data_IF_338851966757
#
_entry.id   IF_338851966757
#
_cell.length_a   1.000
_cell.length_b   1.000
_cell.length_c   1.000
_cell.angle_alpha   90.00
_cell.angle_beta   90.00
_cell.angle_gamma   90.00
#
_symmetry.space_group_name_H-M   'P 1'
#
loop_
_entity.id
_entity.type
_entity.pdbx_description
1 polymer ?
#
# COMPACT_ATOMS: atom_id res chain seq x y z
N UNK A 1 21.11 16.17 2.87
CA UNK A 1 21.32 15.11 3.95
C UNK A 1 21.19 13.78 3.46
N UNK A 2 22.28 12.58 4.01
CA UNK A 2 22.14 11.38 3.46
C UNK A 2 22.00 10.42 4.67
N UNK A 3 20.43 9.27 4.10
CA UNK A 3 19.71 8.60 5.15
C UNK A 3 20.32 7.47 5.05
N UNK A 4 20.56 6.28 5.43
CA UNK A 4 21.03 4.71 4.88
C UNK A 4 19.66 4.24 5.75
N UNK A 5 19.58 3.15 4.89
CA UNK A 5 18.08 2.11 5.46
C UNK A 5 18.24 1.05 4.56
N UNK A 6 17.51 -0.16 5.83
CA UNK A 6 17.60 -1.54 5.23
C UNK A 6 16.01 -1.69 5.08
N UNK A 7 15.30 -1.83 3.84
CA UNK A 7 13.94 -2.00 4.25
C UNK A 7 14.03 -3.77 3.93
N UNK A 8 13.48 -4.04 5.03
CA UNK A 8 12.64 -5.18 5.48
C UNK A 8 11.25 -5.57 4.77
N UNK A 9 11.12 -7.02 4.76
CA UNK A 9 9.71 -7.87 4.77
C UNK A 9 8.45 -6.96 5.22
N UNK A 10 8.60 -6.35 6.40
CA UNK A 10 7.87 -5.71 7.39
C UNK A 10 7.34 -4.53 6.85
N UNK A 11 8.81 -3.94 5.72
CA UNK A 11 8.37 -1.88 5.82
C UNK A 11 7.73 -2.58 4.37
N UNK A 12 7.75 -3.44 3.77
CA UNK A 12 7.37 -3.43 2.62
C UNK A 12 5.30 -4.23 3.00
N UNK A 13 5.20 -4.70 3.53
CA UNK A 13 3.68 -5.44 3.92
C UNK A 13 3.59 -3.77 4.87
N UNK A 14 3.55 -3.27 5.09
CA UNK A 14 3.16 -2.14 6.03
C UNK A 14 2.88 -1.38 4.97
N UNK A 15 3.74 -1.12 3.73
CA UNK A 15 3.18 0.05 2.61
C UNK A 15 1.88 -0.82 2.10
N UNK A 16 1.89 -1.48 1.58
CA UNK A 16 0.83 -2.08 1.41
C UNK A 16 -0.57 -2.31 2.11
N UNK A 17 -0.35 -2.45 3.29
CA UNK A 17 -1.38 -2.22 4.46
C UNK A 17 -2.11 -1.10 3.92
N UNK A 18 -0.90 -0.15 4.12
CA UNK A 18 -1.52 1.21 4.28
C UNK A 18 -1.92 1.62 3.04
N UNK A 19 -1.01 1.44 1.67
CA UNK A 19 -1.79 1.23 0.42
C UNK A 19 -3.30 1.17 0.21
N UNK A 20 -3.62 0.04 0.30
CA UNK A 20 -5.21 -0.66 0.35
C UNK A 20 -5.96 0.20 1.56
N UNK A 21 -5.32 0.94 2.50
CA UNK A 21 -6.54 1.33 3.42
C UNK A 21 -6.64 3.15 2.41
N UNK A 22 -5.88 3.54 2.24
CA UNK A 22 -5.43 4.90 1.10
C UNK A 22 -5.60 5.42 0.26
N UNK A 23 -5.49 4.35 -0.67
CA UNK A 23 -5.35 4.88 -2.05
C UNK A 23 -6.93 4.92 -2.96
N UNK A 24 -7.02 5.19 -3.46
CA UNK A 24 -8.22 4.94 -4.98
C UNK A 24 -8.55 3.99 -4.96
N UNK A 25 -7.54 3.43 -5.95
CA UNK A 25 -7.51 1.91 -6.33
C UNK A 25 -7.72 1.32 -5.91
N UNK A 26 -7.54 0.87 -4.50
CA UNK A 26 -7.78 -0.34 -4.01
C UNK A 26 -9.23 -0.05 -3.22
N UNK A 27 -9.35 1.32 -3.07
CA UNK A 27 -11.49 1.18 -2.81
C UNK A 27 -12.01 1.07 -3.73
N UNK A 28 -11.59 1.51 -5.24
CA UNK A 28 -12.19 0.98 -6.62
C UNK A 28 -12.72 -0.75 -6.67
N UNK A 29 -10.91 -0.98 -6.74
CA UNK A 29 -11.16 -2.41 -6.88
C UNK A 29 -11.91 -3.27 -6.11
N UNK A 30 -12.17 -3.04 -4.52
CA UNK A 30 -12.88 -3.95 -3.47
C UNK A 30 -14.22 -3.49 -3.97
N UNK A 31 -14.99 -2.63 -4.64
CA UNK A 31 -15.97 -2.05 -5.22
C UNK A 31 -16.26 -3.15 -6.59
N UNK A 32 -15.41 -3.17 -6.88
CA UNK A 32 -15.34 -3.80 -8.40
C UNK A 32 -15.65 -5.76 -8.17
N UNK A 33 -14.48 -5.84 -7.17
CA UNK A 33 -15.06 -7.15 -6.65
C UNK A 33 -16.09 -7.66 -6.10
N UNK A 34 -16.85 -6.73 -5.57
CA UNK A 34 -18.22 -7.05 -4.63
C UNK A 34 -19.48 -6.84 -5.91
N UNK A 35 -19.08 -6.06 -7.25
CA UNK A 35 -20.19 -5.90 -8.48
C UNK A 35 -19.72 -7.15 -8.90
N UNK A 36 -18.66 -7.90 -8.87
CA UNK A 36 -18.73 -9.36 -9.99
C UNK A 36 -18.79 -9.80 -9.11
N UNK A 37 -18.62 -10.28 -7.80
CA UNK A 37 -19.85 -11.07 -6.85
C UNK A 37 -21.76 -11.26 -7.04
N UNK A 38 -21.87 -9.94 -6.84
CA UNK A 38 -23.11 -9.45 -7.11
C UNK A 38 -23.40 -10.25 -8.53
N UNK A 39 -23.24 -9.73 -9.59
CA UNK A 39 -23.43 -10.34 -11.12
C UNK A 39 -23.05 -11.95 -11.00
N UNK A 40 -22.61 -12.84 -10.16
CA UNK A 40 -22.08 -13.93 -10.08
C UNK A 40 -23.32 -14.73 -9.64
N UNK A 41 -23.78 -14.21 -8.58
CA UNK A 41 -25.05 -14.72 -7.69
C UNK A 41 -25.97 -14.20 -8.80
N UNK A 42 -26.20 -13.12 -9.24
CA UNK A 42 -27.34 -12.83 -9.94
C UNK A 42 -27.30 -14.24 -11.50
N UNK A 43 -26.21 -13.98 -11.62
CA UNK A 43 -26.23 -15.14 -12.85
C UNK A 43 -26.95 -16.87 -12.46
N UNK A 44 -25.65 -17.00 -11.52
CA UNK A 44 -26.39 -18.03 -10.76
C UNK A 44 -27.83 -18.75 -10.50
N UNK A 45 -28.51 -17.84 -10.17
CA UNK A 45 -30.17 -17.59 -9.89
C UNK A 45 -30.89 -17.48 -10.94
N UNK A 46 -30.31 -16.78 -12.00
CA UNK A 46 -30.98 -16.55 -12.92
C UNK A 46 -30.93 -18.09 -14.22
N UNK A 47 -30.23 -19.09 -13.70
CA UNK A 47 -29.87 -20.01 -14.63
C UNK A 47 -30.23 -21.34 -14.07
N UNK A 48 -30.14 -20.95 -12.32
CA UNK A 48 -30.63 -22.39 -11.29
C UNK A 48 -32.31 -22.67 -11.52
N UNK A 49 -33.20 -22.38 -12.59
CA UNK A 49 -34.45 -23.02 -12.27
C UNK A 49 -35.01 -23.32 -11.25
N UNK A 50 -34.93 -22.35 -10.13
CA UNK A 50 -35.22 -22.29 -8.96
C UNK A 50 -35.99 -20.96 -8.62
N UNK A 51 -37.14 -22.01 -7.11
CA UNK A 51 -38.36 -21.40 -7.10
C UNK A 51 -38.34 -19.62 -6.74
N UNK A 52 -39.61 -18.69 -6.61
CA UNK A 52 -39.29 -17.13 -6.56
C UNK A 52 -38.91 -16.98 -5.20
N UNK A 53 -38.73 -18.59 -3.87
CA UNK A 53 -38.66 -18.28 -2.67
C UNK A 53 -37.26 -18.53 -2.62
N UNK A 54 -36.20 -19.13 -3.11
CA UNK A 54 -35.66 -19.26 -3.52
C UNK A 54 -34.38 -18.09 -3.95
N UNK A 55 -34.69 -17.07 -4.44
CA UNK A 55 -34.51 -15.94 -5.64
C UNK A 55 -34.35 -14.76 -4.08
N UNK A 56 -35.51 -14.85 -3.54
CA UNK A 56 -35.35 -13.94 -1.85
C UNK A 56 -34.05 -14.14 -1.04
N UNK A 57 -34.13 -15.44 -0.85
CA UNK A 57 -33.08 -16.14 0.16
C UNK A 57 -31.55 -16.39 -0.27
N UNK A 58 -31.19 -15.98 -2.01
CA UNK A 58 -30.34 -15.95 -2.52
C UNK A 58 -29.49 -14.60 -2.05
N UNK A 59 -30.82 -13.86 -2.52
CA UNK A 59 -30.17 -12.28 -2.55
C UNK A 59 -29.78 -11.94 -0.88
N UNK A 60 -30.58 -12.43 -0.08
CA UNK A 60 -30.46 -12.54 1.48
C UNK A 60 -29.03 -12.80 1.88
N UNK A 61 -28.59 -14.27 1.29
CA UNK A 61 -27.26 -14.42 1.70
C UNK A 61 -26.31 -13.88 1.12
N UNK A 62 -26.08 -13.52 0.02
CA UNK A 62 -25.14 -12.46 -0.88
C UNK A 62 -25.32 -10.79 0.21
N UNK A 63 -26.03 -10.26 0.64
CA UNK A 63 -25.96 -9.43 1.40
C UNK A 63 -25.08 -9.39 2.56
N UNK A 64 -25.42 -11.28 3.45
CA UNK A 64 -24.88 -11.67 4.85
C UNK A 64 -23.04 -11.73 4.06
N UNK A 65 -23.03 -12.18 3.01
CA UNK A 65 -21.85 -12.71 2.70
C UNK A 65 -20.69 -11.24 2.03
N UNK A 66 -21.80 -10.14 2.11
CA UNK A 66 -20.77 -9.15 1.32
C UNK A 66 -19.53 -8.76 2.36
N UNK A 67 -19.78 -8.43 3.81
CA UNK A 67 -18.42 -7.96 4.76
C UNK A 67 -17.66 -9.04 4.55
N UNK A 68 -17.49 -10.93 4.30
CA UNK A 68 -16.70 -11.55 4.20
C UNK A 68 -16.13 -11.41 2.84
N UNK A 69 -16.46 -11.22 1.94
CA UNK A 69 -16.15 -10.68 0.57
C UNK A 69 -15.57 -9.61 0.77
N UNK A 70 -15.50 -8.27 0.80
CA UNK A 70 -15.14 -7.47 1.63
C UNK A 70 -13.64 -7.40 2.34
N UNK A 71 -13.34 -8.71 2.90
CA UNK A 71 -11.92 -8.35 3.83
C UNK A 71 -11.34 -9.51 3.07
N UNK A 72 -12.22 -10.54 2.41
CA UNK A 72 -11.72 -11.30 1.49
C UNK A 72 -10.52 -10.79 0.81
N UNK A 73 -10.81 -9.33 -0.03
CA UNK A 73 -9.63 -8.82 -0.71
C UNK A 73 -8.41 -8.43 -0.20
N UNK A 74 -8.42 -7.63 0.86
CA UNK A 74 -7.12 -7.23 1.99
C UNK A 74 -6.55 -8.69 2.09
N UNK A 75 -7.52 -9.18 2.80
CA UNK A 75 -6.03 -11.26 3.12
C UNK A 75 -5.61 -11.38 1.62
N UNK A 76 -6.45 -11.65 0.69
CA UNK A 76 -5.60 -12.15 -0.77
C UNK A 76 -4.86 -11.38 -1.14
N UNK A 77 -4.90 -9.91 -1.32
CA UNK A 77 -3.99 -8.94 -1.72
C UNK A 77 -2.04 -9.61 -0.67
N UNK A 78 -2.53 -9.13 0.75
CA UNK A 78 -1.28 -9.29 1.49
C UNK A 78 -0.55 -10.36 1.21
N UNK A 79 -1.34 -11.64 1.31
CA UNK A 79 -0.82 -13.24 1.13
C UNK A 79 -0.47 -13.23 0.02
N UNK A 80 -0.48 -12.54 -1.34
CA UNK A 80 0.05 -12.47 -2.56
C UNK A 80 1.21 -11.92 -2.30
N UNK A 81 1.44 -10.51 -1.86
CA UNK A 81 2.37 -10.27 -1.78
C UNK A 81 3.83 -10.48 -0.81
N UNK A 82 3.13 -11.11 0.32
CA UNK A 82 3.94 -12.30 0.89
C UNK A 82 4.39 -13.20 0.38
N UNK A 83 3.84 -13.51 -0.73
CA UNK A 83 4.22 -14.82 -1.59
C UNK A 83 5.27 -13.76 -3.00
N UNK A 84 4.97 -12.61 -3.29
CA UNK A 84 5.97 -12.27 -4.18
C UNK A 84 7.26 -11.89 -3.34
N UNK A 85 6.83 -11.89 -1.98
CA UNK A 85 8.09 -11.17 -1.39
C UNK A 85 9.39 -12.59 -0.60
N UNK A 86 8.56 -13.67 -0.63
CA UNK A 86 9.16 -14.82 -0.51
C UNK A 86 10.15 -14.90 -1.36
N UNK A 87 9.50 -15.07 -2.92
CA UNK A 87 10.38 -15.26 -3.96
C UNK A 87 11.44 -14.20 -4.31
N UNK A 88 11.43 -13.05 -3.72
CA UNK A 88 12.32 -11.64 -3.95
C UNK A 88 12.87 -11.42 -3.13
N UNK A 89 13.22 -12.33 -2.00
CA UNK A 89 14.03 -11.58 -0.50
C UNK A 89 15.03 -11.32 -1.24
N UNK A 90 15.97 -11.82 -1.86
CA UNK A 90 17.11 -11.83 -2.63
C UNK A 90 17.05 -10.37 -3.02
N UNK A 91 16.18 -9.44 -3.03
CA UNK A 91 16.24 -7.95 -4.13
C UNK A 91 15.79 -6.89 -2.74
N UNK A 92 15.88 -7.46 -2.08
CA UNK A 92 15.45 -6.48 -0.81
C UNK A 92 17.00 -6.14 0.00
N UNK A 93 17.36 -4.63 0.27
CA UNK A 93 18.25 -4.69 0.33
C UNK A 93 18.70 -3.19 0.78
N UNK A 94 19.61 -2.72 1.35
CA UNK A 94 19.99 -1.36 1.64
C UNK A 94 19.96 -0.18 0.65
N UNK A 95 19.13 0.90 0.62
CA UNK A 95 19.21 1.99 0.19
C UNK A 95 19.53 3.47 0.64
N UNK A 96 20.06 3.93 0.13
CA UNK A 96 20.75 5.72 0.39
C UNK A 96 19.58 6.05 -0.29
N UNK A 97 19.03 7.13 0.46
CA UNK A 97 18.21 8.29 0.03
C UNK A 97 18.99 9.92 0.32
N UNK A 98 19.06 10.30 -0.76
CA UNK A 98 19.90 11.88 -0.29
C UNK A 98 18.48 12.72 -0.49
N UNK A 99 18.42 13.34 0.84
CA UNK A 99 17.66 14.45 0.48
C UNK A 99 18.02 15.81 0.63
N UNK A 100 18.17 16.62 -0.64
CA UNK A 100 18.01 17.72 -1.20
C UNK A 100 16.64 19.11 -0.79
N UNK A 101 16.85 19.92 -1.34
CA UNK A 101 15.70 20.95 -1.54
C UNK A 101 14.41 21.19 -2.32
N UNK A 102 15.26 20.51 -3.52
CA UNK A 102 14.31 19.95 -4.89
C UNK A 102 13.71 18.59 -4.65
N UNK A 103 14.26 17.79 -4.13
CA UNK A 103 13.60 16.46 -4.23
C UNK A 103 14.38 15.92 -2.84
N UNK A 104 14.44 13.96 -3.39
CA UNK A 104 15.03 13.22 -2.85
C UNK A 104 15.62 12.31 -3.60
N UNK A 105 16.76 11.36 -3.87
CA UNK A 105 16.95 10.34 -4.69
C UNK A 105 17.36 9.36 -3.79
N UNK A 106 16.96 7.97 -4.44
CA UNK A 106 16.70 7.20 -3.59
C UNK A 106 17.83 6.35 -4.51
N UNK A 107 18.76 5.61 -3.93
CA UNK A 107 20.13 5.12 -4.88
C UNK A 107 19.79 3.63 -4.01
N UNK A 108 19.98 2.24 -4.84
CA UNK A 108 19.81 1.06 -4.32
C UNK A 108 21.25 0.51 -5.63
N UNK A 109 21.67 -0.81 -5.17
CA UNK A 109 22.33 -1.21 -5.74
C UNK A 109 22.16 -1.45 -6.90
N UNK A 110 21.38 -1.49 -7.81
CA UNK A 110 20.48 -1.52 -9.09
C UNK A 110 19.74 0.00 -9.55
N UNK A 111 19.35 0.59 -8.50
CA UNK A 111 18.10 1.44 -9.28
C UNK A 111 18.50 2.72 -8.49
N UNK A 112 18.84 3.71 -9.45
CA UNK A 112 18.69 4.98 -8.62
C UNK A 112 17.32 5.82 -9.63
N UNK A 113 16.25 6.53 -8.12
CA UNK A 113 15.26 6.82 -8.21
C UNK A 113 15.14 8.58 -7.84
N UNK A 114 15.24 9.86 -8.97
CA UNK A 114 15.34 10.94 -8.13
C UNK A 114 13.88 11.17 -8.81
N UNK A 115 13.20 11.89 -7.43
CA UNK A 115 12.22 12.45 -7.11
C UNK A 115 11.80 14.27 -6.59
N UNK A 116 11.16 14.97 -7.03
CA UNK A 116 11.14 16.10 -6.64
C UNK A 116 9.74 16.05 -5.83
N UNK A 117 9.69 17.42 -4.66
CA UNK A 117 8.88 17.53 -3.73
C UNK A 117 7.61 17.55 -4.75
N UNK A 118 7.39 18.49 -5.21
CA UNK A 118 6.43 19.18 -6.32
C UNK A 118 5.85 17.44 -6.65
N UNK A 119 6.34 16.10 -7.05
CA UNK A 119 5.49 15.26 -7.59
C UNK A 119 4.69 14.67 -6.25
N UNK A 120 4.86 14.79 -5.27
CA UNK A 120 4.62 13.76 -3.85
C UNK A 120 3.38 14.17 -3.87
N UNK A 121 2.29 13.65 -4.21
CA UNK A 121 0.87 13.66 -4.48
C UNK A 121 0.32 13.59 -2.87
N UNK A 122 0.68 12.14 -1.88
CA UNK A 122 0.25 12.42 -0.83
C UNK A 122 1.33 11.70 0.13
N UNK A 123 1.54 12.22 1.59
CA UNK A 123 2.13 11.48 2.73
C UNK A 123 1.25 11.01 3.49
N UNK A 124 1.59 9.49 3.52
CA UNK A 124 1.38 8.83 5.23
C UNK A 124 2.52 8.52 6.28
N UNK A 125 1.94 8.43 7.43
CA UNK A 125 2.96 7.82 8.16
C UNK A 125 2.38 6.95 9.20
N UNK A 126 3.04 5.71 9.43
CA UNK A 126 2.88 4.88 10.72
C UNK A 126 3.59 5.09 12.05
N UNK A 127 3.63 4.62 12.69
CA UNK A 127 4.97 4.95 14.01
C UNK A 127 6.65 4.62 13.76
N UNK A 128 6.81 4.27 12.88
CA UNK A 128 8.36 3.69 12.02
C UNK A 128 8.28 4.03 11.02
N UNK A 129 7.44 4.69 10.16
CA UNK A 129 7.83 4.97 8.72
C UNK A 129 7.16 6.01 8.28
N UNK A 130 7.37 6.36 7.01
CA UNK A 130 7.40 7.48 6.13
C UNK A 130 6.61 6.69 4.92
N UNK A 131 5.11 7.13 4.33
CA UNK A 131 4.81 6.55 2.99
C UNK A 131 4.50 7.92 1.85
N UNK A 132 5.96 7.99 0.66
CA UNK A 132 5.55 9.07 0.11
C UNK A 132 4.67 8.40 -1.47
N UNK A 133 3.82 8.59 -1.54
CA UNK A 133 3.10 8.84 -2.43
C UNK A 133 3.17 9.38 -3.72
N UNK A 134 3.43 8.65 -5.11
CA UNK A 134 3.62 9.70 -5.78
C UNK A 134 2.90 9.47 -6.98
N UNK A 135 2.06 7.97 -7.15
CA UNK A 135 0.72 7.72 -7.77
C UNK A 135 0.28 6.89 -6.59
N UNK A 136 -0.87 6.41 -6.94
CA UNK A 136 -2.21 5.55 -6.08
C UNK A 136 -1.33 3.94 -5.89
N UNK A 137 -0.68 3.83 -6.84
CA UNK A 137 0.09 2.77 -7.07
C UNK A 137 1.41 2.44 -6.50
N UNK A 138 2.12 3.69 -6.92
CA UNK A 138 3.74 3.79 -6.72
C UNK A 138 3.68 4.56 -5.03
N UNK A 139 4.81 4.06 -4.15
CA UNK A 139 5.03 4.77 -2.97
C UNK A 139 6.29 4.43 -2.54
N UNK A 140 7.24 5.34 -2.14
CA UNK A 140 8.58 4.96 -1.04
C UNK A 140 8.40 4.82 0.18
N UNK A 141 8.57 3.97 0.60
CA UNK A 141 8.95 3.91 2.11
C UNK A 141 10.24 4.22 2.97
N UNK A 142 9.94 5.23 4.08
CA UNK A 142 11.40 5.58 4.60
C UNK A 142 11.26 5.21 5.87
N UNK A 143 12.24 4.72 6.76
CA UNK A 143 12.07 4.92 7.81
C UNK A 143 12.37 6.37 8.38
N UNK A 144 11.54 6.26 10.23
CA UNK A 144 12.03 7.65 10.74
C UNK A 144 13.31 7.93 11.40
N UNK A 145 14.07 6.60 11.09
CA UNK A 145 15.37 6.41 12.23
C UNK A 145 16.02 6.10 11.20
N UNK A 146 16.99 6.25 10.40
CA UNK A 146 17.66 6.11 9.74
C UNK A 146 19.05 5.40 10.58
N UNK A 147 19.66 4.23 9.90
CA UNK A 147 20.65 3.30 10.48
C UNK A 147 22.38 4.01 10.73
N UNK A 148 22.37 5.64 10.08
CA UNK A 148 23.41 6.30 10.06
C UNK A 148 23.71 7.58 10.55
N UNK A 149 22.54 7.46 11.53
CA UNK A 149 22.19 8.98 12.00
C UNK A 149 22.65 9.13 14.04
N UNK A 150 22.56 10.07 13.94
CA UNK A 150 22.93 10.31 15.75
C UNK A 150 21.24 10.70 16.15
N UNK A 151 21.11 11.13 17.20
CA UNK A 151 19.89 12.01 17.66
C UNK A 151 19.50 13.13 17.32
N UNK A 152 20.01 14.01 17.33
CA UNK A 152 20.23 15.47 17.04
C UNK A 152 20.27 15.04 15.00
N UNK A 153 20.49 14.37 14.76
CA UNK A 153 20.26 14.11 12.80
C UNK A 153 19.43 13.26 12.38
N UNK A 154 18.81 12.67 13.71
CA UNK A 154 17.62 12.12 13.62
C UNK A 154 16.37 13.23 13.61
N UNK A 155 16.11 13.99 14.51
CA UNK A 155 15.43 14.63 15.00
C UNK A 155 15.42 15.65 13.32
N UNK A 156 16.47 16.49 12.60
CA UNK A 156 16.45 17.61 11.98
C UNK A 156 15.97 16.96 10.76
N UNK A 157 16.25 15.62 10.73
CA UNK A 157 15.69 14.82 9.01
C UNK A 157 14.41 14.33 9.48
N UNK A 158 13.84 14.08 10.03
CA UNK A 158 12.10 14.48 10.99
C UNK A 158 11.37 15.63 10.43
N UNK A 159 12.26 16.61 10.75
CA UNK A 159 11.79 18.44 10.44
C UNK A 159 11.78 18.53 9.40
N UNK A 160 12.99 18.33 8.54
CA UNK A 160 13.53 17.95 7.24
C UNK A 160 11.66 17.71 6.71
N UNK A 161 11.34 16.58 6.60
CA UNK A 161 10.51 15.92 5.98
C UNK A 161 9.28 16.31 5.90
N UNK A 162 9.01 16.90 7.66
CA UNK A 162 8.21 17.68 8.17
C UNK A 162 7.70 19.13 7.41
N UNK A 163 8.49 20.00 7.52
CA UNK A 163 8.70 20.65 6.24
C UNK A 163 8.70 21.02 4.84
N UNK A 164 8.98 19.79 4.44
CA UNK A 164 8.88 19.83 3.12
C UNK A 164 7.08 19.32 2.70
N UNK A 165 6.77 18.24 3.66
CA UNK A 165 5.49 18.19 3.35
C UNK A 165 4.10 19.12 3.28
N UNK A 166 4.47 19.73 4.70
CA UNK A 166 3.47 21.02 5.21
C UNK A 166 3.32 22.29 4.51
N UNK A 167 4.06 22.08 3.21
CA UNK A 167 3.62 23.04 2.19
C UNK A 167 2.51 23.08 1.53
#
# INVERSE_FOLDING_TARGET
>A
MIAKFNITDKDLIAQQKNAIKTTKFHRITRIMQLIVFFLFVVYILAFSRLSTDNYMFGLILCLILTPVVWKSYEYATISRSKGILKHHKNKLGGFTLNLSDEGFTKESKNLTEKVRWDELKQLKEDEKRYFLYLTDLHAITIKKEPENMNIEEVKAYQEFIKRKVNK
#
